data_IF_919349186698
#
_entry.id   IF_919349186698
#
_cell.length_a   1.000
_cell.length_b   1.000
_cell.length_c   1.000
_cell.angle_alpha   90.00
_cell.angle_beta   90.00
_cell.angle_gamma   90.00
#
_symmetry.space_group_name_H-M   'P 1'
#
loop_
_entity.id
_entity.type
_entity.pdbx_description
1 polymer ?
#
# COMPACT_ATOMS: atom_id res chain seq x y z
N UNK A 1 -12.90 -22.70 8.32
CA UNK A 1 -13.25 -21.36 8.69
C UNK A 1 -14.23 -20.61 7.39
N UNK A 2 -15.10 -20.08 7.88
CA UNK A 2 -16.13 -19.39 7.42
C UNK A 2 -15.88 -18.43 6.83
N UNK A 3 -15.66 -18.04 5.54
CA UNK A 3 -15.65 -16.82 5.03
C UNK A 3 -16.71 -15.64 5.17
N UNK A 4 -16.75 -14.73 6.23
CA UNK A 4 -17.76 -13.71 6.48
C UNK A 4 -17.08 -12.79 5.09
N UNK A 5 -16.87 -12.01 4.72
CA UNK A 5 -16.90 -11.03 3.31
C UNK A 5 -15.56 -11.51 2.31
N UNK A 6 -16.07 -10.91 1.10
CA UNK A 6 -14.87 -11.03 -0.03
C UNK A 6 -14.76 -9.66 -0.45
N UNK A 7 -14.23 -8.75 -0.22
CA UNK A 7 -14.39 -7.27 -1.08
C UNK A 7 -13.23 -7.42 -1.54
N UNK A 8 -12.76 -6.50 -2.84
CA UNK A 8 -11.90 -6.36 -3.82
C UNK A 8 -11.91 -4.49 -3.95
N UNK A 9 -10.81 -3.95 -3.15
CA UNK A 9 -11.45 -2.37 -3.03
C UNK A 9 -10.45 -1.87 -4.00
N UNK A 10 -11.27 -1.43 -4.84
CA UNK A 10 -10.64 -0.62 -6.06
C UNK A 10 -10.76 0.51 -5.94
N UNK A 11 -10.10 1.58 -6.26
CA UNK A 11 -10.00 2.76 -6.70
C UNK A 11 -9.28 3.65 -7.65
N UNK A 12 -9.50 4.73 -7.83
CA UNK A 12 -9.43 5.47 -9.33
C UNK A 12 -8.46 6.41 -8.81
N UNK A 13 -7.05 6.51 -9.40
CA UNK A 13 -5.82 7.13 -9.29
C UNK A 13 -5.49 7.80 -10.72
N UNK A 14 -5.41 9.29 -10.21
CA UNK A 14 -4.12 9.99 -11.29
C UNK A 14 -2.82 9.45 -11.49
N UNK A 15 -2.74 8.78 -13.03
CA UNK A 15 -1.64 8.65 -13.00
C UNK A 15 -1.01 9.48 -14.53
N UNK A 16 0.23 9.60 -14.26
CA UNK A 16 0.95 10.10 -15.61
C UNK A 16 1.44 9.24 -16.40
N UNK A 17 1.11 8.92 -17.55
CA UNK A 17 1.61 8.27 -18.74
C UNK A 17 2.35 8.91 -19.93
N UNK A 18 3.27 9.02 -20.68
CA UNK A 18 3.95 9.71 -21.75
C UNK A 18 3.67 11.55 -21.30
N UNK A 19 3.62 11.20 -20.41
CA UNK A 19 3.32 12.97 -20.15
C UNK A 19 1.70 13.88 -20.13
N UNK A 20 0.92 12.55 -20.25
CA UNK A 20 -0.51 12.94 -20.33
C UNK A 20 -0.84 12.25 -18.65
N UNK A 21 -2.16 13.34 -18.09
CA UNK A 21 -2.61 12.65 -16.86
C UNK A 21 -3.83 12.01 -17.43
N UNK A 22 -3.89 10.59 -16.95
CA UNK A 22 -5.02 9.73 -16.98
C UNK A 22 -5.08 9.29 -15.83
N UNK A 23 -7.08 8.66 -15.51
CA UNK A 23 -6.84 8.23 -14.54
C UNK A 23 -6.77 6.38 -15.02
N UNK A 24 -6.35 5.82 -13.71
CA UNK A 24 -6.08 4.39 -14.33
C UNK A 24 -6.94 3.74 -12.64
N UNK A 25 -7.62 2.34 -12.52
CA UNK A 25 -8.23 2.10 -11.92
C UNK A 25 -7.07 0.92 -11.00
N UNK A 26 -7.17 1.35 -9.75
CA UNK A 26 -5.63 0.39 -8.95
C UNK A 26 -6.70 -0.30 -8.17
N UNK A 27 -5.98 -1.39 -7.73
CA UNK A 27 -6.49 -2.51 -6.38
C UNK A 27 -5.07 -2.58 -5.32
N UNK A 28 -5.67 -3.34 -4.16
CA UNK A 28 -4.07 -3.80 -3.43
C UNK A 28 -3.55 -4.68 -4.38
N UNK A 29 -4.49 -5.74 -4.82
CA UNK A 29 -3.94 -7.25 -5.64
C UNK A 29 -3.34 -8.11 -4.15
N UNK A 30 -2.20 -8.37 -4.47
CA UNK A 30 -1.28 -9.21 -3.58
C UNK A 30 -0.98 -8.22 -2.22
N UNK A 31 -1.19 -8.11 -1.25
CA UNK A 31 -1.05 -7.61 -0.33
C UNK A 31 -0.69 -8.17 0.99
N UNK A 32 0.09 -7.72 1.93
CA UNK A 32 0.50 -8.25 3.48
C UNK A 32 0.18 -7.29 4.21
N UNK A 33 0.01 -7.68 5.56
CA UNK A 33 -0.84 -7.13 6.28
C UNK A 33 -0.49 -7.58 7.66
N UNK A 34 -0.22 -6.34 8.97
CA UNK A 34 0.64 -5.93 9.52
C UNK A 34 -0.17 -5.52 10.38
N UNK A 35 -0.80 -6.34 11.98
CA UNK A 35 -1.90 -6.04 13.14
C UNK A 35 -0.78 -4.64 13.63
N UNK A 36 -1.09 -3.30 13.99
CA UNK A 36 -0.87 -2.28 14.63
C UNK A 36 -2.09 -1.63 15.00
N UNK A 37 -1.74 -1.25 16.63
CA UNK A 37 -2.74 -0.11 17.33
C UNK A 37 -3.77 -0.34 16.96
N UNK A 38 -4.29 -1.54 17.02
CA UNK A 38 -6.10 -2.28 16.96
C UNK A 38 -6.57 -2.03 15.67
N UNK A 39 -5.72 -2.21 14.66
CA UNK A 39 -6.10 -1.67 13.11
C UNK A 39 -5.11 -2.79 12.21
N UNK A 40 -5.64 -2.75 11.05
CA UNK A 40 -4.31 -3.42 9.76
C UNK A 40 -3.80 -2.63 8.91
N UNK A 41 -2.30 -2.22 8.99
CA UNK A 41 -1.26 -2.04 7.71
C UNK A 41 -1.34 -2.80 6.79
N UNK A 42 -1.64 -2.35 5.97
CA UNK A 42 -1.57 -3.11 4.43
C UNK A 42 -0.83 -2.80 4.03
N UNK A 43 0.68 -3.00 2.57
CA UNK A 43 0.81 -2.92 1.66
C UNK A 43 0.78 -3.78 0.43
N UNK A 44 -0.16 -2.35 -0.42
CA UNK A 44 -0.09 -3.65 -1.85
C UNK A 44 1.19 -3.77 -2.58
N UNK A 45 0.57 -4.51 -4.04
CA UNK A 45 1.81 -5.17 -4.73
C UNK A 45 2.72 -3.69 -5.34
N UNK A 46 1.28 -2.49 -5.96
CA UNK A 46 2.36 -1.64 -6.80
C UNK A 46 2.71 -0.41 -5.53
N UNK A 47 3.14 -0.54 -4.28
CA UNK A 47 3.60 -0.03 -3.56
C UNK A 47 2.40 0.84 -3.19
N UNK A 48 1.11 1.09 -2.79
CA UNK A 48 0.05 1.20 -1.93
C UNK A 48 0.24 1.00 -0.78
N UNK A 49 0.23 2.24 -0.18
CA UNK A 49 -0.01 1.75 1.44
C UNK A 49 -1.85 1.88 2.07
N UNK A 50 -2.14 1.09 2.87
CA UNK A 50 -3.51 1.35 3.35
C UNK A 50 -3.69 1.18 4.63
N UNK A 51 -4.41 1.40 5.69
CA UNK A 51 -4.49 1.84 6.74
C UNK A 51 -6.41 1.09 7.12
N UNK A 52 -6.52 0.10 7.60
CA UNK A 52 -7.89 -0.82 7.39
C UNK A 52 -8.58 -1.16 8.24
N UNK A 53 -9.72 -0.95 8.76
CA UNK A 53 -9.98 -1.20 10.04
C UNK A 53 -10.96 -2.83 9.42
N UNK A 54 -10.46 -3.84 9.80
CA UNK A 54 -11.01 -5.24 9.45
C UNK A 54 -11.41 -6.07 10.81
N UNK A 55 -13.03 -6.46 10.38
CA UNK A 55 -13.44 -7.07 11.39
C UNK A 55 -14.07 -8.29 10.95
N UNK A 56 -14.78 -9.43 11.49
CA UNK A 56 -16.20 -10.12 10.60
C UNK A 56 -17.40 -9.41 10.40
N UNK A 57 -17.40 -8.41 10.61
CA UNK A 57 -18.66 -7.68 9.90
C UNK A 57 -18.18 -6.90 8.84
N UNK A 58 -16.82 -6.78 8.52
CA UNK A 58 -16.26 -6.13 6.91
C UNK A 58 -15.36 -5.13 6.95
N UNK A 59 -15.25 -4.71 5.89
CA UNK A 59 -13.59 -4.03 5.34
C UNK A 59 -13.76 -2.70 5.56
N UNK A 60 -13.39 -1.59 5.86
CA UNK A 60 -13.25 -0.30 5.97
C UNK A 60 -11.80 0.31 5.17
N UNK A 61 -11.89 1.00 4.56
CA UNK A 61 -10.64 1.72 4.25
C UNK A 61 -10.43 2.98 5.17
N UNK A 62 -9.10 3.40 6.10
CA UNK A 62 -9.19 4.49 7.13
C UNK A 62 -8.58 5.53 6.63
N UNK A 63 -7.27 5.00 5.85
CA UNK A 63 -6.33 5.92 4.87
C UNK A 63 -5.77 5.04 3.65
N UNK A 64 -5.22 5.85 2.84
CA UNK A 64 -4.82 5.51 1.28
C UNK A 64 -3.82 6.42 1.25
N UNK A 65 -2.48 6.04 0.94
CA UNK A 65 -1.33 6.62 0.16
C UNK A 65 -0.54 5.99 -0.92
N UNK A 66 0.58 6.13 -2.32
CA UNK A 66 0.73 5.57 -2.65
C UNK A 66 2.39 6.31 -2.63
N UNK A 67 3.34 4.64 -2.57
CA UNK A 67 5.00 5.75 -2.12
C UNK A 67 5.66 5.70 -3.50
N UNK A 68 5.55 4.82 -4.31
CA UNK A 68 6.01 4.73 -5.21
C UNK A 68 5.21 3.71 -6.36
N UNK A 69 5.09 3.07 -7.81
CA UNK A 69 4.60 2.71 -8.90
C UNK A 69 5.90 1.63 -9.15
N UNK A 70 5.91 1.09 -8.63
CA UNK A 70 6.85 -0.59 -8.75
C UNK A 70 6.43 -1.54 -8.23
N UNK A 71 6.46 -2.46 -9.43
CA UNK A 71 5.81 -4.27 -9.08
C UNK A 71 6.92 -4.78 -8.26
N UNK A 72 6.64 -5.68 -8.25
CA UNK A 72 7.30 -7.40 -6.56
C UNK A 72 7.72 -6.50 -5.52
N UNK A 73 6.32 -5.70 -4.85
CA UNK A 73 6.41 -5.07 -3.96
C UNK A 73 5.63 -6.15 -2.46
N UNK A 74 6.20 -7.21 -2.63
CA UNK A 74 6.12 -8.34 -1.79
C UNK A 74 6.78 -8.37 -0.94
N UNK A 75 7.68 -7.57 -0.14
CA UNK A 75 8.75 -7.57 1.05
C UNK A 75 7.56 -7.36 1.90
N UNK A 76 7.15 -7.90 3.73
CA UNK A 76 6.30 -7.54 4.11
C UNK A 76 7.10 -6.10 5.02
N UNK A 77 6.40 -5.02 5.26
CA UNK A 77 6.82 -3.96 5.64
C UNK A 77 6.84 -4.12 6.72
N UNK A 78 7.86 -3.12 7.57
CA UNK A 78 8.35 -3.22 9.24
C UNK A 78 7.82 -1.58 9.78
N UNK A 79 6.92 -1.98 10.85
CA UNK A 79 6.93 -0.85 11.85
C UNK A 79 7.99 -1.36 12.74
N UNK A 80 8.83 -0.17 13.55
CA UNK A 80 9.40 -0.25 14.55
C UNK A 80 9.62 1.42 15.32
N UNK A 81 9.10 0.95 16.19
CA UNK A 81 9.61 2.95 17.12
C UNK A 81 8.77 3.91 16.36
N UNK A 82 7.85 3.68 15.90
CA UNK A 82 6.94 4.76 15.05
C UNK A 82 7.73 5.00 13.85
N UNK A 83 8.80 4.12 13.38
CA UNK A 83 9.21 4.02 11.48
C UNK A 83 8.98 3.12 11.44
N UNK A 84 8.12 3.07 9.46
CA UNK A 84 7.98 2.69 8.54
C UNK A 84 9.02 2.19 7.73
N UNK A 85 9.45 1.26 7.58
CA UNK A 85 10.57 0.68 6.55
C UNK A 85 9.57 -0.39 5.60
N UNK A 86 9.84 0.01 4.38
CA UNK A 86 9.01 -0.28 2.99
C UNK A 86 10.63 -0.54 1.74
N UNK A 87 10.14 -1.86 1.21
CA UNK A 87 11.26 -1.99 0.39
C UNK A 87 10.51 -1.78 -1.04
N UNK A 88 10.79 -1.41 -1.93
CA UNK A 88 10.89 -0.90 -3.64
C UNK A 88 11.92 -1.96 -3.79
N UNK A 89 11.10 -3.16 -4.61
CA UNK A 89 11.96 -4.22 -5.27
C UNK A 89 12.64 -3.77 -6.54
N UNK A 90 11.78 -3.05 -7.33
CA UNK A 90 12.21 -3.13 -8.28
C UNK A 90 12.10 -1.47 -9.07
N UNK A 91 12.64 -1.17 -10.22
CA UNK A 91 12.31 0.45 -10.83
C UNK A 91 10.72 0.89 -10.94
N UNK A 92 10.79 2.15 -9.97
CA UNK A 92 9.72 2.91 -10.40
C UNK A 92 9.64 3.29 -11.36
N UNK A 93 8.39 3.02 -11.99
CA UNK A 93 7.53 3.29 -13.30
C UNK A 93 7.76 4.77 -13.64
N UNK A 94 7.48 6.21 -12.51
CA UNK A 94 7.26 7.28 -12.43
C UNK A 94 8.56 8.04 -12.31
N UNK A 95 8.95 7.48 -11.48
CA UNK A 95 10.51 8.69 -11.14
C UNK A 95 11.71 7.75 -11.52
N UNK A 96 11.82 6.72 -12.02
CA UNK A 96 12.70 6.09 -12.58
C UNK A 96 14.01 5.72 -11.50
N UNK A 97 14.08 5.93 -10.38
CA UNK A 97 14.23 5.59 -9.31
C UNK A 97 14.60 3.61 -9.24
N UNK A 98 15.91 3.17 -8.64
CA UNK A 98 16.14 1.40 -8.94
C UNK A 98 15.37 1.49 -7.34
N UNK A 99 15.69 0.02 -6.87
CA UNK A 99 15.26 -0.55 -5.71
C UNK A 99 16.06 0.02 -4.37
N UNK A 100 15.47 -0.05 -3.20
CA UNK A 100 15.68 0.92 -2.47
C UNK A 100 14.71 0.66 -1.13
N UNK A 101 15.44 0.07 -0.14
CA UNK A 101 14.62 0.44 1.36
C UNK A 101 13.90 2.25 1.53
N UNK A 102 12.90 2.25 1.98
CA UNK A 102 12.28 3.22 2.29
C UNK A 102 11.92 3.54 3.75
N UNK A 103 12.26 4.89 4.32
CA UNK A 103 11.87 5.18 5.80
C UNK A 103 11.32 6.28 5.97
N UNK A 104 9.91 6.28 6.53
CA UNK A 104 8.75 6.63 6.73
C UNK A 104 8.55 6.96 8.20
N UNK A 105 8.48 8.07 8.74
CA UNK A 105 8.52 8.42 10.08
C UNK A 105 6.56 8.88 10.08
N UNK A 106 6.05 7.40 11.44
CA UNK A 106 4.30 7.92 11.32
C UNK A 106 4.65 8.92 12.74
N UNK A 107 5.19 9.38 13.49
CA UNK A 107 4.97 9.94 14.65
C UNK A 107 4.13 10.97 14.53
N UNK A 108 4.32 11.99 13.25
CA UNK A 108 4.04 13.16 13.01
C UNK A 108 4.35 14.30 13.76
N UNK A 109 5.65 14.05 14.24
CA UNK A 109 6.24 15.91 14.35
C UNK A 109 6.63 16.54 13.33
#
# INVERSE_FOLDING_TARGET
>A
GKIVWQEQPLWKEKVVRRGRETFATRGILRGSLLHVDGNFFCQGELGSIHWLDLSPQGFKELARASLFDAPQTWSPPVISQGLLYVCQNYKDFNSGKGPRLLCYDLRGE
#
